data_IF_086685887981
#
_entry.id   IF_086685887981
#
_cell.length_a   1.000
_cell.length_b   1.000
_cell.length_c   1.000
_cell.angle_alpha   90.00
_cell.angle_beta   90.00
_cell.angle_gamma   90.00
#
_symmetry.space_group_name_H-M   'P 1'
#
loop_
_entity.id
_entity.type
_entity.pdbx_description
1 polymer ?
#
# COMPACT_ATOMS: atom_id res chain seq x y z
N UNK A 1 17.38 -61.83 -10.42
CA UNK A 1 18.15 -61.29 -9.75
C UNK A 1 17.79 -59.30 -10.45
N UNK A 2 17.03 -58.91 -9.74
CA UNK A 2 16.13 -57.55 -10.16
C UNK A 2 16.10 -56.89 -8.78
N UNK A 3 16.90 -55.82 -9.29
CA UNK A 3 17.03 -54.64 -8.23
C UNK A 3 15.50 -54.20 -7.38
N UNK A 4 15.82 -54.05 -6.08
CA UNK A 4 14.50 -53.34 -5.34
C UNK A 4 14.56 -52.06 -5.41
N UNK A 5 13.33 -51.73 -6.17
CA UNK A 5 12.93 -50.28 -6.32
C UNK A 5 13.19 -48.97 -5.28
N UNK A 6 13.85 -48.14 -5.39
CA UNK A 6 14.38 -47.39 -5.02
C UNK A 6 13.16 -46.45 -4.30
N UNK A 7 13.31 -45.71 -3.18
CA UNK A 7 12.32 -45.14 -2.21
C UNK A 7 11.97 -43.75 -3.32
N UNK A 8 10.75 -43.74 -3.59
CA UNK A 8 10.49 -42.25 -4.53
C UNK A 8 10.47 -41.37 -4.07
N UNK A 9 11.19 -40.07 -3.12
CA UNK A 9 10.81 -38.88 -2.68
C UNK A 9 9.56 -38.12 -2.96
N UNK A 10 8.50 -38.68 -2.42
CA UNK A 10 7.44 -37.95 -3.30
C UNK A 10 6.95 -36.67 -2.16
N UNK A 11 7.60 -35.86 -2.22
CA UNK A 11 7.99 -34.54 -1.79
C UNK A 11 7.14 -33.99 -2.30
N UNK A 12 5.80 -34.19 -2.64
CA UNK A 12 4.92 -33.25 -3.50
C UNK A 12 3.99 -32.74 -2.29
N UNK A 13 4.76 -30.93 -2.01
CA UNK A 13 4.40 -30.06 -0.75
C UNK A 13 3.04 -29.86 -1.36
N UNK A 14 1.96 -30.36 -1.18
CA UNK A 14 0.74 -29.61 -1.48
C UNK A 14 0.63 -28.97 -1.23
N UNK A 15 0.40 -27.42 -1.19
CA UNK A 15 0.26 -26.41 -0.65
C UNK A 15 -1.16 -26.07 -0.77
N UNK A 16 -2.00 -26.92 0.06
CA UNK A 16 -3.66 -26.86 0.42
C UNK A 16 -4.26 -25.45 0.69
N UNK A 17 -4.02 -24.27 0.13
CA UNK A 17 -4.65 -23.60 0.73
C UNK A 17 -6.55 -23.45 1.18
N UNK A 18 -6.55 -23.76 2.18
CA UNK A 18 -8.43 -23.87 2.08
C UNK A 18 -8.54 -22.38 3.22
N UNK A 19 -9.71 -21.83 1.86
CA UNK A 19 -10.85 -20.83 2.34
C UNK A 19 -11.98 -21.54 2.98
N UNK A 20 -12.26 -20.85 4.34
CA UNK A 20 -13.38 -21.06 4.99
C UNK A 20 -13.89 -19.62 5.72
N UNK A 21 -15.15 -19.61 5.55
CA UNK A 21 -15.92 -18.48 6.17
C UNK A 21 -16.02 -18.98 7.99
N UNK A 22 -15.50 -17.91 8.69
CA UNK A 22 -15.85 -18.16 10.04
C UNK A 22 -17.28 -18.00 10.90
N UNK A 23 -17.86 -18.50 11.20
CA UNK A 23 -19.20 -17.84 11.99
C UNK A 23 -18.91 -16.13 13.10
N UNK A 24 -19.96 -15.80 12.61
CA UNK A 24 -20.01 -14.33 13.02
C UNK A 24 -19.32 -14.63 14.64
N UNK A 25 -18.77 -13.55 14.70
CA UNK A 25 -18.74 -13.44 16.73
C UNK A 25 -17.40 -14.51 17.11
N UNK A 26 -16.85 -15.67 16.08
CA UNK A 26 -15.74 -16.87 16.41
C UNK A 26 -14.16 -15.65 16.11
N UNK A 27 -13.59 -15.81 16.79
CA UNK A 27 -12.07 -15.19 16.96
C UNK A 27 -11.22 -16.10 16.34
N UNK A 28 -10.03 -15.71 15.52
CA UNK A 28 -9.19 -16.03 14.95
C UNK A 28 -8.76 -17.29 15.64
N UNK A 29 -8.26 -17.52 17.16
CA UNK A 29 -7.50 -18.03 18.19
C UNK A 29 -8.36 -18.83 18.54
N UNK A 30 -9.96 -18.67 18.50
CA UNK A 30 -10.63 -19.93 18.62
C UNK A 30 -10.67 -20.90 17.28
N UNK A 31 -10.68 -20.00 16.47
CA UNK A 31 -10.95 -21.45 15.14
C UNK A 31 -9.61 -21.78 14.95
N UNK A 32 -8.58 -20.74 15.15
CA UNK A 32 -6.99 -22.11 15.19
C UNK A 32 -7.06 -23.36 16.17
N UNK A 33 -7.45 -22.84 17.65
CA UNK A 33 -7.80 -23.99 18.53
C UNK A 33 -8.58 -25.33 18.40
N UNK A 34 -9.50 -24.64 17.30
CA UNK A 34 -10.37 -25.75 17.18
C UNK A 34 -9.86 -26.88 16.00
N UNK A 35 -9.50 -25.62 14.98
CA UNK A 35 -8.78 -26.99 14.16
C UNK A 35 -7.58 -27.66 14.69
N UNK A 36 -6.34 -26.77 15.66
CA UNK A 36 -5.56 -28.09 16.50
C UNK A 36 -6.17 -29.27 16.67
N UNK A 37 -7.33 -28.93 17.63
CA UNK A 37 -7.95 -29.95 18.58
C UNK A 37 -8.53 -31.07 16.85
N UNK A 38 -9.23 -30.67 15.90
CA UNK A 38 -9.44 -31.17 14.62
C UNK A 38 -8.28 -32.01 13.73
N UNK A 39 -6.78 -31.25 13.80
CA UNK A 39 -5.71 -32.13 13.60
C UNK A 39 -5.23 -33.22 14.17
N UNK A 40 -5.25 -32.68 15.81
CA UNK A 40 -4.98 -33.88 16.25
C UNK A 40 -5.62 -35.11 16.59
N UNK A 41 -7.26 -35.02 16.63
CA UNK A 41 -7.81 -36.04 16.14
C UNK A 41 -7.78 -36.80 15.01
N UNK A 42 -7.71 -36.23 13.91
CA UNK A 42 -7.42 -36.96 12.60
C UNK A 42 -6.20 -37.33 12.27
N UNK A 43 -4.66 -36.93 13.12
CA UNK A 43 -3.56 -38.04 12.98
C UNK A 43 -4.14 -39.20 14.00
N UNK A 44 -4.81 -39.11 15.07
CA UNK A 44 -5.21 -39.87 16.17
C UNK A 44 -5.62 -41.03 15.41
N UNK A 45 -6.60 -40.80 14.67
CA UNK A 45 -7.41 -41.78 13.80
C UNK A 45 -7.38 -42.36 12.48
N UNK A 46 -6.00 -41.55 12.22
CA UNK A 46 -5.24 -42.18 10.54
C UNK A 46 -3.76 -42.31 10.40
N UNK A 47 -3.23 -42.77 11.33
CA UNK A 47 -1.81 -43.23 11.64
C UNK A 47 -1.24 -43.26 10.21
N UNK A 48 -1.67 -44.25 8.98
CA UNK A 48 -0.83 -44.85 8.05
C UNK A 48 -1.08 -44.09 7.14
N UNK A 49 -1.79 -42.73 6.77
CA UNK A 49 -2.04 -41.79 5.69
C UNK A 49 -1.62 -40.45 6.06
N UNK A 50 -1.00 -40.35 7.46
CA UNK A 50 -0.16 -39.48 8.11
C UNK A 50 1.28 -39.59 8.45
N UNK A 51 1.59 -40.71 9.02
CA UNK A 51 2.72 -41.42 9.60
C UNK A 51 4.12 -41.56 8.57
N UNK A 52 4.26 -40.45 7.26
CA UNK A 52 5.54 -39.86 6.81
C UNK A 52 5.74 -38.80 6.01
N UNK A 53 4.73 -37.79 6.17
CA UNK A 53 4.94 -36.41 5.49
C UNK A 53 4.12 -35.60 6.34
N UNK A 54 4.24 -34.42 7.03
CA UNK A 54 3.31 -33.09 7.50
C UNK A 54 3.18 -33.30 8.02
N UNK A 55 2.14 -34.15 8.85
CA UNK A 55 1.16 -34.01 9.48
C UNK A 55 0.48 -33.20 10.29
N UNK A 56 2.18 -32.88 10.88
CA UNK A 56 2.34 -31.44 12.27
C UNK A 56 2.94 -29.87 11.40
N UNK A 57 2.50 -29.85 10.29
CA UNK A 57 2.14 -28.94 9.76
C UNK A 57 0.93 -27.84 10.06
N UNK A 58 1.86 -27.16 11.37
CA UNK A 58 0.84 -26.20 11.86
C UNK A 58 -0.37 -25.50 11.10
N UNK A 59 -1.45 -26.07 11.07
CA UNK A 59 -2.47 -25.49 10.20
C UNK A 59 -2.92 -24.14 10.66
N UNK A 60 -2.03 -22.92 10.14
CA UNK A 60 -1.98 -21.67 10.82
C UNK A 60 -3.52 -21.23 10.17
N UNK A 61 -4.63 -20.52 11.05
CA UNK A 61 -5.55 -19.73 10.69
C UNK A 61 -4.93 -18.82 10.23
N UNK A 62 -5.04 -17.94 9.15
CA UNK A 62 -4.47 -16.59 8.73
C UNK A 62 -5.24 -16.11 8.25
N UNK A 63 -6.03 -14.66 9.03
CA UNK A 63 -6.96 -13.65 8.17
C UNK A 63 -6.64 -13.71 6.82
N UNK A 64 -7.93 -14.23 5.93
CA UNK A 64 -7.58 -13.65 4.87
C UNK A 64 -7.56 -12.14 4.11
N UNK A 65 -7.31 -10.79 5.19
CA UNK A 65 -6.90 -9.79 5.25
C UNK A 65 -5.76 -9.65 5.39
N UNK A 66 -5.07 -10.19 6.28
CA UNK A 66 -3.95 -10.14 6.81
C UNK A 66 -2.98 -10.78 5.56
N UNK A 67 -3.46 -12.02 4.61
CA UNK A 67 -2.20 -12.40 3.98
C UNK A 67 -2.72 -11.90 2.11
N UNK A 68 -3.82 -11.09 2.28
CA UNK A 68 -3.66 -10.01 1.16
C UNK A 68 -3.28 -8.70 1.51
N UNK A 69 -3.37 -7.83 2.06
CA UNK A 69 -2.82 -6.84 3.05
C UNK A 69 -1.90 -6.75 3.86
N UNK A 70 -1.52 -7.32 4.57
CA UNK A 70 -0.47 -7.38 5.52
C UNK A 70 1.10 -7.52 4.90
N UNK A 71 1.49 -8.00 3.49
CA UNK A 71 2.41 -7.72 3.07
C UNK A 71 2.50 -6.08 2.20
N UNK A 72 1.63 -5.97 1.50
CA UNK A 72 1.49 -4.59 0.92
C UNK A 72 1.35 -3.35 1.54
N UNK A 73 1.00 -3.44 3.09
CA UNK A 73 0.69 -2.39 3.88
C UNK A 73 2.08 -1.27 4.28
N UNK A 74 2.89 -2.08 4.49
CA UNK A 74 4.08 -1.11 4.55
C UNK A 74 4.98 -0.91 3.52
N UNK A 75 4.70 -1.22 2.37
CA UNK A 75 5.33 -0.51 1.33
C UNK A 75 4.39 0.34 0.72
N UNK A 76 2.68 0.44 0.98
CA UNK A 76 2.28 1.47 0.83
C UNK A 76 2.15 2.68 1.52
N UNK A 77 2.40 2.57 2.81
CA UNK A 77 2.79 3.24 3.82
C UNK A 77 4.23 3.95 3.37
N UNK A 78 5.18 2.96 2.64
CA UNK A 78 6.37 4.17 2.58
C UNK A 78 6.36 4.77 1.16
N UNK A 79 5.71 4.59 0.18
CA UNK A 79 5.35 5.31 -0.92
C UNK A 79 4.41 6.21 -0.54
N UNK A 80 3.50 6.59 0.52
CA UNK A 80 2.54 7.71 0.25
C UNK A 80 3.24 8.43 1.53
N UNK A 81 4.20 8.26 2.06
CA UNK A 81 5.41 8.89 3.31
C UNK A 81 6.22 9.95 1.79
N UNK A 82 6.81 8.54 0.43
CA UNK A 82 7.37 9.36 0.17
C UNK A 82 6.95 10.17 -0.95
N UNK A 83 5.98 10.36 -1.28
CA UNK A 83 4.65 11.13 -2.05
C UNK A 83 4.36 12.40 -1.09
N UNK A 84 3.75 12.45 0.17
CA UNK A 84 4.01 13.47 0.93
C UNK A 84 4.92 14.62 1.35
N UNK A 85 6.65 13.73 0.84
CA UNK A 85 8.21 14.59 0.95
C UNK A 85 7.85 14.97 0.13
N UNK A 86 7.59 14.76 -1.29
CA UNK A 86 7.70 15.64 -2.67
C UNK A 86 6.38 16.26 -2.63
N UNK A 87 5.48 16.36 -2.18
CA UNK A 87 4.29 17.24 -2.09
C UNK A 87 4.59 18.35 -1.09
N UNK A 88 5.33 18.49 0.04
CA UNK A 88 5.75 19.34 0.44
C UNK A 88 6.99 19.84 0.08
N UNK A 89 8.07 19.22 -0.41
CA UNK A 89 8.97 20.04 -0.92
C UNK A 89 8.38 21.07 -2.01
N UNK A 90 6.98 20.76 -2.88
CA UNK A 90 6.67 21.42 -3.90
C UNK A 90 5.95 22.38 -3.54
N UNK A 91 5.29 22.53 -2.56
CA UNK A 91 4.81 23.52 -1.54
C UNK A 91 5.77 24.38 -1.05
N UNK A 92 6.70 23.89 -0.82
CA UNK A 92 7.78 24.79 0.01
C UNK A 92 8.47 25.67 -1.14
N UNK A 93 8.84 24.90 -2.04
CA UNK A 93 9.18 25.81 -3.04
C UNK A 93 8.10 26.54 -3.81
N UNK A 94 7.06 26.23 -4.10
CA UNK A 94 5.98 27.84 -4.80
C UNK A 94 5.80 28.59 -3.71
N UNK A 95 5.92 28.36 -2.18
CA UNK A 95 5.73 29.59 -1.42
C UNK A 95 6.93 30.58 -1.26
N UNK A 96 8.13 29.71 -1.43
CA UNK A 96 9.69 30.89 -1.25
C UNK A 96 9.55 31.82 -2.89
N UNK A 97 9.05 30.64 -4.12
CA UNK A 97 8.70 31.90 -5.08
C UNK A 97 7.91 33.02 -4.90
N UNK A 98 6.96 32.81 -4.66
CA UNK A 98 5.35 33.21 -4.13
C UNK A 98 5.64 34.72 -3.44
N UNK A 99 6.80 34.21 -2.61
CA UNK A 99 7.63 35.34 -1.20
C UNK A 99 8.77 36.07 -2.21
N UNK A 100 9.36 35.48 -2.72
CA UNK A 100 10.76 36.36 -3.74
C UNK A 100 9.63 37.11 -4.83
N UNK A 101 8.65 36.79 -5.19
CA UNK A 101 7.83 37.45 -6.57
C UNK A 101 7.15 38.88 -5.65
N UNK A 102 7.01 38.59 -4.20
CA UNK A 102 5.92 39.70 -3.34
C UNK A 102 7.31 40.65 -2.91
N UNK A 103 8.62 40.19 -2.63
CA UNK A 103 9.41 41.33 -2.44
C UNK A 103 9.90 41.97 -3.29
N UNK A 104 9.92 41.18 -4.74
CA UNK A 104 10.47 41.73 -5.85
C UNK A 104 9.81 42.99 -6.56
N UNK A 105 7.93 43.10 -6.13
CA UNK A 105 7.00 43.92 -5.78
C UNK A 105 6.66 44.69 -5.02
N UNK A 106 7.76 44.90 -4.13
CA UNK A 106 6.98 45.08 -2.61
C UNK A 106 7.43 46.87 -2.59
N UNK A 107 7.96 47.30 -3.45
CA UNK A 107 8.32 49.09 -3.64
C UNK A 107 7.47 49.41 -4.58
N UNK A 108 6.76 48.94 -5.59
CA UNK A 108 5.64 49.28 -6.52
C UNK A 108 4.19 49.35 -5.44
N UNK A 109 4.27 47.81 -5.00
CA UNK A 109 2.98 47.95 -4.21
C UNK A 109 3.24 49.05 -2.52
N UNK A 110 4.13 49.46 -2.22
CA UNK A 110 4.04 50.27 -1.31
C UNK A 110 3.90 51.96 -1.69
N UNK A 111 3.88 52.09 -3.04
CA UNK A 111 3.72 53.04 -3.63
C UNK A 111 2.89 53.38 -3.79
N UNK A 112 1.97 52.63 -4.52
CA UNK A 112 0.21 52.24 -4.86
C UNK A 112 -0.82 52.30 -3.65
N UNK A 113 -0.12 51.81 -2.41
CA UNK A 113 -0.68 51.75 -0.83
C UNK A 113 -0.61 53.33 -0.86
N UNK A 114 0.19 53.86 -0.49
CA UNK A 114 0.61 55.07 -0.23
C UNK A 114 -0.61 56.26 -1.17
N UNK A 115 -0.89 55.69 -2.34
CA UNK A 115 -2.00 56.49 -3.37
C UNK A 115 -3.10 55.59 -3.61
N UNK A 116 -3.60 54.29 -2.22
CA UNK A 116 -4.84 53.97 -2.02
C UNK A 116 -4.89 52.74 -2.90
N UNK A 117 -4.49 52.11 -4.09
CA UNK A 117 -4.10 51.45 -5.10
C UNK A 117 -4.10 50.08 -4.44
N UNK A 118 -4.63 48.87 -4.56
CA UNK A 118 -4.58 47.60 -3.90
C UNK A 118 -3.92 46.70 -4.42
N UNK A 119 -2.99 45.66 -3.26
CA UNK A 119 -2.53 44.86 -3.21
C UNK A 119 -2.65 43.50 -3.91
N UNK A 120 -4.04 43.41 -4.29
CA UNK A 120 -5.20 42.46 -5.01
C UNK A 120 -5.03 41.82 -6.33
N UNK A 121 -4.37 42.78 -7.37
CA UNK A 121 -3.91 42.24 -8.26
C UNK A 121 -2.50 41.07 -8.49
N UNK A 122 -1.87 41.47 -8.04
CA UNK A 122 -0.44 40.31 -7.47
C UNK A 122 -0.83 39.40 -7.56
N UNK A 123 -1.44 38.97 -5.78
CA UNK A 123 -1.84 37.76 -5.51
C UNK A 123 -2.91 37.48 -6.34
N UNK A 124 -4.10 38.10 -7.08
CA UNK A 124 -5.01 37.09 -8.37
C UNK A 124 -3.90 36.83 -9.11
N UNK A 125 -2.95 36.94 -9.91
CA UNK A 125 -2.13 37.04 -10.68
C UNK A 125 -1.12 35.02 -10.22
N UNK A 126 -0.57 35.48 -9.32
CA UNK A 126 -0.09 34.75 -8.53
C UNK A 126 -1.10 33.41 -8.15
N UNK A 127 -1.82 33.41 -7.63
CA UNK A 127 -2.94 32.49 -7.74
C UNK A 127 -3.49 31.75 -8.78
N UNK A 128 -3.59 32.52 -9.99
CA UNK A 128 -4.00 32.35 -11.34
C UNK A 128 -2.65 31.40 -12.00
N UNK A 129 -1.48 31.77 -11.85
CA UNK A 129 -0.26 31.40 -12.27
C UNK A 129 -0.05 29.91 -11.86
N UNK A 130 -0.13 29.56 -10.01
CA UNK A 130 -0.11 28.67 -9.32
C UNK A 130 -1.29 27.82 -9.91
N UNK A 131 -2.45 28.19 -9.93
CA UNK A 131 -3.28 26.83 -10.11
C UNK A 131 -3.45 26.41 -11.72
N UNK A 132 -2.53 27.68 -12.14
CA UNK A 132 -2.60 26.87 -13.97
C UNK A 132 -1.25 25.89 -13.83
N UNK A 133 -0.33 26.42 -13.16
CA UNK A 133 0.93 24.79 -13.20
C UNK A 133 0.31 24.06 -12.49
N UNK A 134 -0.45 24.19 -11.09
CA UNK A 134 -0.78 22.98 -10.49
C UNK A 134 -1.91 21.92 -11.26
N UNK A 135 -2.83 22.31 -12.21
CA UNK A 135 -3.61 21.89 -13.42
C UNK A 135 -3.16 21.24 -14.14
N UNK A 136 -1.52 21.91 -14.63
CA UNK A 136 -1.20 21.15 -15.88
C UNK A 136 -0.62 19.82 -15.31
N UNK A 137 0.50 20.61 -14.11
CA UNK A 137 1.10 19.12 -13.79
C UNK A 137 0.27 18.16 -13.14
N UNK A 138 -0.70 18.30 -12.56
CA UNK A 138 -1.89 17.16 -12.23
C UNK A 138 -2.40 16.42 -13.41
N UNK A 139 -2.44 17.29 -14.52
CA UNK A 139 -2.83 16.46 -15.74
C UNK A 139 -2.09 15.85 -16.48
N UNK A 140 -0.72 16.17 -16.68
CA UNK A 140 0.55 15.87 -17.10
C UNK A 140 0.80 14.46 -15.72
N UNK A 141 0.42 14.34 -14.71
CA UNK A 141 0.70 13.46 -13.46
C UNK A 141 -0.13 12.26 -13.77
N UNK A 142 -1.64 12.72 -14.28
CA UNK A 142 -2.97 11.80 -14.40
C UNK A 142 -2.74 11.09 -15.41
N UNK A 143 -2.13 11.59 -16.93
CA UNK A 143 -2.17 11.05 -18.38
C UNK A 143 -0.58 10.22 -18.21
N UNK A 144 0.41 10.10 -17.36
CA UNK A 144 1.46 9.22 -16.92
C UNK A 144 1.07 8.30 -16.30
N UNK A 145 0.12 8.43 -15.21
CA UNK A 145 -1.01 7.31 -14.59
C UNK A 145 -1.03 6.25 -15.08
N UNK A 146 -2.01 6.87 -15.84
CA UNK A 146 -3.01 6.25 -17.04
C UNK A 146 -2.24 5.43 -17.85
N UNK A 147 -1.25 5.89 -18.52
CA UNK A 147 -0.49 5.68 -19.39
C UNK A 147 0.41 4.28 -19.05
N UNK A 148 0.97 4.61 -18.08
CA UNK A 148 1.86 3.68 -16.73
C UNK A 148 0.66 2.00 -16.21
N UNK A 149 -0.52 2.46 -16.16
CA UNK A 149 -1.67 1.33 -15.32
C UNK A 149 -1.64 0.79 -16.79
N UNK A 150 -1.58 1.05 -18.07
CA UNK A 150 -2.05 0.70 -19.56
C UNK A 150 -0.83 -0.06 -20.41
N UNK A 151 -0.22 0.35 -19.71
CA UNK A 151 1.03 -0.81 -20.08
C UNK A 151 1.83 -1.59 -18.88
N UNK A 152 1.64 -1.80 -18.03
CA UNK A 152 1.77 -2.83 -16.92
C UNK A 152 0.79 -3.65 -17.52
#
# INVERSE_FOLDING_TARGET
MSEPGSPQPNGATYFYSVIARMKPGVTADRAQADLALINQRLESAYPKKFGGSRAGAQLRVIGLHDRLVGNVRPALLVLSGAVGLVLLIVCLNISNLLLARAIARQKEIAVRIALGAGRSRVLRQLMTEGMLLAAAGGAAGLALAFGGVRLL
#
